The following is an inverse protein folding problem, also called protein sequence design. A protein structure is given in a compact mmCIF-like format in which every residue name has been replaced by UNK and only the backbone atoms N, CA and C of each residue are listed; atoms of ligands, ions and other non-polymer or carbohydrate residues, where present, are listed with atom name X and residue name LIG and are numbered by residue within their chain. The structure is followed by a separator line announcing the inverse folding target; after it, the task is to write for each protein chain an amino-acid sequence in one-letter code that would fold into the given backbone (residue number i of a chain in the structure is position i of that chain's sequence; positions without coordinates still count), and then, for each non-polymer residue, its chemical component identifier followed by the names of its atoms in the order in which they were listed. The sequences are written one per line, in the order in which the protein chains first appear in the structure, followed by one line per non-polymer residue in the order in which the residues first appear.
data_IF_124770693531
#
_entry.id   IF_124770693531
#
_cell.length_a   1.000
_cell.length_b   1.000
_cell.length_c   1.000
_cell.angle_alpha   90.00
_cell.angle_beta   90.00
_cell.angle_gamma   90.00
#
_symmetry.space_group_name_H-M   'P 1'
#
loop_
_entity.id
_entity.type
_entity.pdbx_description
1 polymer ?
#
# COMPACT_ATOMS: atom_id res chain seq x y z
N UNK A 1 -48.69 4.27 6.28
CA UNK A 1 -47.63 4.04 6.13
C UNK A 1 -47.45 6.28 5.79
N UNK A 2 -46.34 6.29 5.90
CA UNK A 2 -46.77 8.18 6.05
C UNK A 2 -46.11 7.93 4.38
N UNK A 3 -46.50 8.94 3.74
CA UNK A 3 -46.27 9.94 2.30
C UNK A 3 -44.73 9.92 2.62
N UNK A 4 -43.56 9.25 2.09
CA UNK A 4 -42.28 9.84 1.82
C UNK A 4 -42.55 11.10 1.23
N UNK A 5 -42.83 12.49 1.64
CA UNK A 5 -42.64 13.77 0.90
C UNK A 5 -41.30 13.68 0.56
N UNK A 6 -41.29 13.90 -1.08
CA UNK A 6 -39.68 14.11 -1.77
C UNK A 6 -39.46 15.14 -1.70
N UNK A 7 -37.99 15.93 -0.98
CA UNK A 7 -38.27 16.64 -1.25
C UNK A 7 -37.23 17.13 -2.53
N UNK A 8 -38.09 18.30 -3.04
CA UNK A 8 -36.85 18.86 -4.51
C UNK A 8 -35.91 20.12 -4.23
N UNK A 9 -35.12 20.07 -3.44
CA UNK A 9 -33.91 20.57 -3.13
C UNK A 9 -33.69 22.35 -3.43
N UNK A 10 -33.67 23.34 -3.07
CA UNK A 10 -33.71 24.39 -3.90
C UNK A 10 -32.22 24.81 -4.42
N UNK A 11 -32.18 25.49 -4.82
CA UNK A 11 -30.79 25.70 -5.69
C UNK A 11 -29.64 25.68 -4.52
N UNK A 12 -29.89 26.78 -3.15
CA UNK A 12 -29.02 27.21 -2.72
C UNK A 12 -29.03 25.72 -1.32
N UNK A 13 -29.69 25.09 -0.99
CA UNK A 13 -30.30 23.79 -0.07
C UNK A 13 -29.09 23.03 -0.79
N UNK A 14 -28.97 22.71 -1.96
CA UNK A 14 -28.61 21.60 -2.97
C UNK A 14 -27.06 21.81 -3.05
N UNK A 15 -26.65 23.40 -3.41
CA UNK A 15 -25.16 24.19 -3.38
C UNK A 15 -24.35 23.84 -1.67
N UNK A 16 -25.26 23.95 -0.93
CA UNK A 16 -24.55 23.84 0.75
C UNK A 16 -24.60 22.58 1.01
N UNK A 17 -25.96 21.42 0.51
CA UNK A 17 -25.06 20.01 0.62
C UNK A 17 -23.85 19.25 0.10
N UNK A 18 -23.82 20.15 -1.44
CA UNK A 18 -22.68 19.57 -1.88
C UNK A 18 -21.69 19.85 -1.43
N UNK A 19 -21.30 21.15 -0.82
CA UNK A 19 -20.25 21.95 -0.58
C UNK A 19 -19.56 20.88 1.24
N UNK A 20 -20.58 20.48 2.19
CA UNK A 20 -20.21 20.41 2.99
C UNK A 20 -19.77 18.65 2.51
N UNK A 21 -20.49 17.98 1.80
CA UNK A 21 -20.02 16.45 1.21
C UNK A 21 -18.82 16.33 0.53
N UNK A 22 -18.57 17.63 -0.55
CA UNK A 22 -17.52 17.47 -0.85
C UNK A 22 -16.01 18.01 0.06
N UNK A 23 -16.30 18.86 0.74
CA UNK A 23 -15.46 19.27 1.93
C UNK A 23 -14.70 17.72 3.13
N UNK A 24 -16.15 17.35 3.62
CA UNK A 24 -15.78 16.06 3.98
C UNK A 24 -15.35 14.86 3.32
N UNK A 25 -15.58 14.42 2.06
CA UNK A 25 -15.08 13.40 1.06
C UNK A 25 -13.62 14.06 1.25
N UNK A 26 -12.98 15.47 0.77
CA UNK A 26 -11.69 16.01 0.61
C UNK A 26 -11.25 15.53 1.90
N UNK A 27 -11.74 15.47 3.10
CA UNK A 27 -10.86 15.06 4.64
C UNK A 27 -10.11 13.74 4.35
N UNK A 28 -10.57 12.86 3.59
CA UNK A 28 -10.61 11.33 3.64
C UNK A 28 -10.22 10.75 2.57
N UNK A 29 -10.08 11.79 1.17
CA UNK A 29 -9.63 11.62 -0.01
C UNK A 29 -9.87 12.60 -1.24
N UNK A 30 -8.65 13.60 -1.13
CA UNK A 30 -8.61 14.57 -2.24
C UNK A 30 -8.91 13.99 -3.42
N UNK A 31 -8.64 12.49 -4.51
CA UNK A 31 -8.92 12.25 -5.59
C UNK A 31 -9.72 11.09 -5.47
N UNK A 32 -11.17 11.25 -5.27
CA UNK A 32 -12.51 9.72 -4.71
C UNK A 32 -12.47 9.73 -6.59
N UNK A 33 -12.34 8.00 -6.11
CA UNK A 33 -13.09 7.47 -7.69
C UNK A 33 -14.40 7.02 -7.84
N UNK A 34 -14.84 6.48 -8.84
CA UNK A 34 -16.52 6.59 -8.94
C UNK A 34 -16.77 5.94 -8.11
N UNK A 35 -16.36 4.90 -7.50
CA UNK A 35 -17.25 3.88 -6.66
C UNK A 35 -16.91 4.77 -5.53
N UNK A 36 -15.88 5.39 -4.53
CA UNK A 36 -16.15 6.02 -3.79
C UNK A 36 -17.56 7.22 -3.49
N UNK A 37 -17.63 8.00 -4.62
CA UNK A 37 -18.90 8.85 -4.72
C UNK A 37 -19.79 8.37 -4.92
N UNK A 38 -20.51 7.24 -5.41
CA UNK A 38 -21.26 6.11 -5.63
C UNK A 38 -21.78 5.99 -3.90
N UNK A 39 -21.10 5.41 -3.26
CA UNK A 39 -21.46 4.94 -2.00
C UNK A 39 -21.55 6.42 -0.76
N UNK A 40 -21.27 7.65 -0.93
CA UNK A 40 -21.38 9.23 -0.75
C UNK A 40 -22.63 9.23 -1.25
N UNK A 41 -23.28 9.22 -2.32
CA UNK A 41 -24.46 9.26 -2.88
C UNK A 41 -25.28 8.19 -2.23
N UNK A 42 -25.24 6.86 -1.92
CA UNK A 42 -26.16 6.34 -1.80
C UNK A 42 -26.23 6.47 -0.03
N UNK A 43 -25.37 6.54 0.82
CA UNK A 43 -25.65 6.84 2.51
C UNK A 43 -26.17 8.14 2.19
N UNK A 44 -25.75 9.32 1.73
CA UNK A 44 -26.89 10.14 1.78
C UNK A 44 -28.56 10.13 1.01
N UNK A 45 -28.95 9.23 0.46
CA UNK A 45 -30.03 9.14 0.14
C UNK A 45 -30.80 8.02 1.02
N UNK A 46 -29.87 6.97 1.52
CA UNK A 46 -30.61 5.88 2.47
C UNK A 46 -30.73 6.92 3.81
N UNK A 47 -30.04 7.69 4.10
CA UNK A 47 -30.06 8.82 5.50
C UNK A 47 -31.36 9.18 5.58
N UNK A 48 -31.73 10.00 4.14
CA UNK A 48 -32.51 11.11 4.08
C UNK A 48 -33.19 10.53 3.01
N UNK A 49 -34.68 9.73 2.98
CA UNK A 49 -35.05 9.45 1.96
C UNK A 49 -36.18 10.70 1.04
N UNK A 50 -36.31 11.48 1.65
CA UNK A 50 -36.80 12.82 1.01
C UNK A 50 -36.05 13.02 -0.04
N UNK A 51 -34.54 12.92 -0.46
CA UNK A 51 -33.63 13.44 -1.63
C UNK A 51 -33.07 12.53 -2.36
N UNK A 52 -34.01 11.23 -2.69
CA UNK A 52 -33.90 10.33 -3.78
C UNK A 52 -34.36 11.22 -4.94
N UNK A 53 -34.13 10.62 -6.48
CA UNK A 53 -34.24 11.10 -7.21
C UNK A 53 -35.12 9.95 -8.08
N UNK A 54 -36.10 10.64 -9.13
CA UNK A 54 -37.05 9.66 -9.53
C UNK A 54 -36.28 8.59 -10.96
N UNK A 55 -35.03 8.65 -10.84
CA UNK A 55 -34.13 8.56 -12.44
C UNK A 55 -34.42 6.65 -12.09
N UNK A 56 -34.85 6.32 -13.13
CA UNK A 56 -35.36 4.74 -13.39
C UNK A 56 -34.18 3.31 -13.06
N UNK A 57 -32.96 3.84 -13.00
CA UNK A 57 -32.01 2.78 -12.74
C UNK A 57 -31.57 3.17 -11.33
N UNK A 58 -31.49 4.56 -10.95
CA UNK A 58 -31.06 4.54 -9.41
C UNK A 58 -31.08 5.60 -8.82
N UNK A 59 -31.62 5.54 -7.63
CA UNK A 59 -32.23 6.88 -6.71
C UNK A 59 -31.17 7.59 -6.49
N UNK A 60 -30.14 7.74 -5.92
CA UNK A 60 -28.76 7.88 -5.71
C UNK A 60 -27.75 8.48 -7.23
N UNK A 61 -28.63 8.19 -7.94
CA UNK A 61 -27.59 8.57 -9.20
C UNK A 61 -27.22 9.99 -10.11
N UNK A 62 -28.22 10.52 -9.77
CA UNK A 62 -28.11 12.28 -9.68
C UNK A 62 -27.11 13.22 -8.86
N UNK A 63 -27.35 12.31 -7.65
CA UNK A 63 -26.42 12.83 -6.46
C UNK A 63 -25.20 12.09 -6.91
N UNK A 64 -24.67 11.54 -7.36
CA UNK A 64 -23.34 10.90 -7.61
C UNK A 64 -22.95 11.69 -9.01
N UNK A 65 -23.70 12.10 -10.05
CA UNK A 65 -22.97 13.38 -10.93
C UNK A 65 -23.12 14.25 -10.52
N UNK A 66 -23.53 15.17 -9.49
CA UNK A 66 -23.59 16.35 -8.92
C UNK A 66 -22.32 16.15 -8.31
N UNK A 67 -21.65 15.45 -7.22
CA UNK A 67 -20.78 15.43 -6.51
C UNK A 67 -19.46 15.03 -7.71
N UNK A 68 -19.31 14.18 -7.91
CA UNK A 68 -18.22 14.49 -9.24
C UNK A 68 -18.05 16.10 -9.81
N UNK A 69 -18.96 16.46 -10.07
CA UNK A 69 -18.64 18.13 -10.66
C UNK A 69 -18.40 18.95 -9.34
N UNK A 70 -19.08 18.48 -7.98
CA UNK A 70 -18.23 19.38 -7.14
C UNK A 70 -17.09 19.16 -6.90
N UNK A 71 -16.61 17.60 -6.28
CA UNK A 71 -15.52 17.52 -6.29
C UNK A 71 -14.40 18.02 -6.91
N UNK A 72 -14.66 17.85 -8.35
CA UNK A 72 -13.82 18.98 -9.38
C UNK A 72 -13.63 20.09 -9.32
N UNK A 73 -14.82 21.27 -8.73
CA UNK A 73 -14.82 22.58 -8.74
C UNK A 73 -13.85 22.80 -7.54
N UNK A 74 -14.34 21.70 -5.90
CA UNK A 74 -13.51 21.91 -4.78
C UNK A 74 -12.11 21.99 -4.85
N UNK A 75 -11.78 21.46 -5.81
CA UNK A 75 -10.48 20.87 -5.60
C UNK A 75 -9.99 21.88 -6.46
N UNK A 76 -10.24 22.60 -7.68
CA UNK A 76 -9.84 23.68 -8.14
C UNK A 76 -9.99 24.88 -7.15
N UNK A 77 -10.87 25.33 -7.00
CA UNK A 77 -11.12 26.12 -5.45
C UNK A 77 -9.96 26.44 -4.63
N UNK A 78 -9.53 24.72 -3.43
CA UNK A 78 -8.56 24.90 -2.77
C UNK A 78 -6.98 24.56 -3.56
N UNK A 79 -7.22 24.52 -5.02
CA UNK A 79 -5.90 24.92 -5.78
C UNK A 79 -5.56 26.31 -5.73
N UNK A 80 -6.24 26.90 -6.09
CA UNK A 80 -6.71 28.50 -6.47
C UNK A 80 -6.31 29.26 -4.79
N UNK A 81 -6.17 28.67 -4.01
CA UNK A 81 -6.29 29.66 -2.66
C UNK A 81 -4.70 28.78 -2.28
N UNK A 82 -4.53 28.11 -2.79
CA UNK A 82 -3.57 27.71 -2.11
C UNK A 82 -3.46 26.59 -0.77
N UNK A 83 -4.74 25.97 -0.83
CA UNK A 83 -5.29 25.09 1.10
C UNK A 83 -4.74 23.65 0.54
N UNK A 84 -3.97 23.03 -0.22
CA UNK A 84 -3.95 21.38 -0.58
C UNK A 84 -2.69 21.28 -1.18
N UNK A 85 -1.72 20.68 -0.69
CA UNK A 85 -0.43 20.46 -0.97
C UNK A 85 -0.78 18.70 -2.11
N UNK A 86 -1.99 18.16 -1.71
CA UNK A 86 -1.69 17.20 -2.49
C UNK A 86 -2.56 17.55 -4.12
N UNK A 87 -3.24 18.82 -4.05
CA UNK A 87 -3.81 19.73 -5.44
C UNK A 87 -3.03 20.20 -6.17
N UNK A 88 -2.14 20.97 -5.41
CA UNK A 88 -1.02 21.84 -5.45
C UNK A 88 0.02 21.69 -6.43
N UNK A 89 0.35 19.86 -6.00
CA UNK A 89 1.76 19.64 -6.80
C UNK A 89 1.37 19.27 -8.07
N UNK A 90 0.15 19.03 -8.46
CA UNK A 90 -0.23 18.55 -9.93
C UNK A 90 -0.12 19.55 -10.82
N UNK A 91 -0.24 20.97 -10.42
CA UNK A 91 -0.29 22.38 -11.47
C UNK A 91 0.86 22.55 -12.07
N UNK A 92 0.98 23.38 -12.78
CA UNK A 92 1.70 23.45 -14.09
C UNK A 92 2.85 24.09 -13.43
N UNK A 93 2.71 25.39 -12.11
CA UNK A 93 3.80 25.56 -11.83
C UNK A 93 4.59 24.68 -11.39
N UNK A 94 4.20 23.65 -10.40
CA UNK A 94 5.09 22.50 -10.00
C UNK A 94 5.90 21.53 -10.96
N UNK A 95 5.29 21.23 -12.37
CA UNK A 95 5.73 20.38 -12.84
C UNK A 95 7.07 20.82 -13.57
N UNK A 96 8.15 19.90 -13.84
CA UNK A 96 9.12 19.94 -14.45
C UNK A 96 8.87 20.76 -16.07
N UNK A 97 9.51 21.35 -16.43
CA UNK A 97 9.46 22.30 -18.07
C UNK A 97 9.26 20.98 -19.09
N UNK A 98 10.04 19.20 -18.86
CA UNK A 98 9.78 18.39 -19.48
C UNK A 98 8.59 17.95 -19.90
N UNK A 99 7.71 17.91 -18.73
CA UNK A 99 6.30 17.72 -18.12
C UNK A 99 4.97 18.59 -18.59
N UNK A 100 5.08 18.90 -20.01
CA UNK A 100 4.21 19.85 -21.22
C UNK A 100 3.04 19.62 -20.71
N UNK A 101 2.35 18.21 -20.75
CA UNK A 101 1.50 17.80 -20.65
C UNK A 101 0.84 17.96 -19.07
N UNK A 102 -0.60 18.62 -19.05
CA UNK A 102 -1.51 18.35 -17.71
C UNK A 102 -1.52 16.99 -16.96
N UNK A 103 -1.72 15.79 -18.12
CA UNK A 103 -1.84 14.65 -17.48
C UNK A 103 -1.04 13.42 -17.12
N UNK A 104 0.54 14.19 -17.40
CA UNK A 104 1.42 13.27 -17.60
C UNK A 104 1.92 13.16 -16.10
N UNK A 105 2.67 11.96 -15.24
CA UNK A 105 3.29 12.38 -13.66
C UNK A 105 2.08 12.93 -12.73
N UNK A 106 0.93 12.82 -13.03
CA UNK A 106 0.10 12.86 -11.48
C UNK A 106 0.53 12.31 -10.38
N UNK A 107 1.13 12.78 -9.61
CA UNK A 107 1.27 12.50 -8.11
C UNK A 107 -0.42 12.62 -7.46
N UNK A 108 -0.49 11.15 -7.41
CA UNK A 108 -2.08 11.06 -6.53
C UNK A 108 -2.05 9.80 -6.30
N UNK A 109 -2.63 9.48 -4.84
CA UNK A 109 -2.50 8.20 -4.85
C UNK A 109 -3.66 7.28 -5.29
N UNK A 110 -2.76 6.02 -5.15
CA UNK A 110 -3.14 4.66 -6.39
C UNK A 110 -3.88 3.29 -5.26
N UNK A 111 -3.01 3.30 -4.54
CA UNK A 111 -3.37 1.97 -3.48
C UNK A 111 -3.53 1.82 -2.61
N UNK A 112 -4.69 2.94 -1.98
CA UNK A 112 -4.91 3.34 -0.41
C UNK A 112 -4.18 4.19 0.26
N UNK A 113 -3.15 5.08 -0.56
CA UNK A 113 -2.62 5.84 0.59
C UNK A 113 -3.23 7.16 0.75
N UNK A 114 -3.71 7.12 2.22
CA UNK A 114 -4.66 8.10 3.14
C UNK A 114 -3.32 9.56 2.74
N UNK A 115 -2.46 9.36 3.29
CA UNK A 115 -1.11 10.43 3.38
C UNK A 115 -0.36 10.24 1.99
N UNK A 116 -0.62 10.47 0.42
CA UNK A 116 -0.10 10.25 -0.45
C UNK A 116 0.49 11.47 -0.59
N UNK A 117 0.50 12.60 -0.27
CA UNK A 117 1.65 14.00 -0.32
C UNK A 117 0.74 15.25 1.25
N UNK A 118 0.68 14.84 2.19
CA UNK A 118 0.60 15.26 3.30
C UNK A 118 1.20 17.18 3.24
N UNK A 119 0.49 17.42 4.08
CA UNK A 119 1.18 18.76 4.03
C UNK A 119 1.66 19.07 5.38
N UNK A 120 2.71 20.20 5.04
CA UNK A 120 3.46 20.43 6.48
C UNK A 120 3.23 20.91 7.54
N UNK A 121 3.22 20.86 8.46
CA UNK A 121 2.71 21.56 9.27
C UNK A 121 3.08 22.95 9.44
N UNK A 122 2.28 24.10 9.39
CA UNK A 122 2.39 25.68 10.06
C UNK A 122 3.21 26.07 10.47
N UNK A 123 3.34 25.39 11.67
CA UNK A 123 4.56 25.46 12.73
C UNK A 123 6.43 25.60 12.18
N UNK A 124 6.12 24.47 11.25
CA UNK A 124 7.27 23.81 10.64
C UNK A 124 8.11 24.58 9.38
N UNK A 125 9.19 24.50 9.40
CA UNK A 125 9.96 25.24 8.32
C UNK A 125 10.63 23.88 7.48
N UNK A 126 10.81 24.21 5.97
CA UNK A 126 11.74 23.16 5.90
C UNK A 126 13.04 22.74 6.36
N UNK A 127 13.50 24.32 6.17
CA UNK A 127 15.18 24.10 7.08
C UNK A 127 15.46 23.39 8.38
N UNK A 128 14.18 23.68 9.70
CA UNK A 128 13.81 22.60 10.72
C UNK A 128 13.66 21.93 10.66
N UNK A 129 12.88 21.10 9.70
CA UNK A 129 12.56 19.78 9.08
C UNK A 129 13.74 19.24 8.67
N UNK A 130 14.51 19.49 8.04
CA UNK A 130 15.79 18.81 7.53
C UNK A 130 16.84 18.80 8.57
N UNK A 131 16.63 19.85 9.45
CA UNK A 131 17.59 19.99 10.46
C UNK A 131 17.30 18.95 11.38
N UNK A 132 16.24 18.09 11.97
CA UNK A 132 15.44 17.32 12.31
C UNK A 132 15.68 15.76 11.76
N UNK A 133 16.01 15.74 10.06
CA UNK A 133 16.23 15.06 9.23
C UNK A 133 17.78 14.77 9.13
N UNK A 134 18.35 15.81 9.44
CA UNK A 134 19.80 15.36 9.62
C UNK A 134 20.29 14.84 11.23
N UNK A 135 19.83 15.24 12.28
CA UNK A 135 19.60 14.86 13.56
C UNK A 135 19.68 13.03 13.67
N UNK A 136 18.38 12.79 12.96
CA UNK A 136 18.58 11.17 13.11
C UNK A 136 19.88 10.20 13.02
N UNK A 137 20.38 11.05 12.02
CA UNK A 137 21.99 10.26 11.26
C UNK A 137 22.87 9.89 12.62
N UNK A 138 22.71 10.90 13.53
CA UNK A 138 23.40 10.71 15.13
C UNK A 138 22.32 9.93 16.22
N UNK A 139 21.54 10.36 15.83
CA UNK A 139 20.28 9.88 17.02
C UNK A 139 19.90 8.01 17.02
N UNK A 140 20.25 7.44 15.48
CA UNK A 140 20.46 6.54 15.01
C UNK A 140 21.53 5.14 15.81
N UNK A 141 22.97 5.94 15.94
CA UNK A 141 24.15 5.72 16.17
C UNK A 141 24.17 5.57 17.46
N UNK A 142 22.76 5.97 18.57
CA UNK A 142 23.09 5.62 19.93
C UNK A 142 22.06 4.89 20.54
N UNK A 143 22.82 4.36 21.58
CA UNK A 143 21.69 3.02 22.48
C UNK A 143 20.93 3.10 22.89
N UNK A 144 19.72 2.60 22.66
CA UNK A 144 18.55 2.89 23.43
C UNK A 144 17.79 3.80 23.21
N UNK A 145 17.65 4.44 22.13
CA UNK A 145 17.35 5.53 21.09
C UNK A 145 16.00 5.66 20.65
N UNK A 146 15.13 4.47 20.33
CA UNK A 146 14.23 3.85 19.66
C UNK A 146 12.90 5.09 19.97
N UNK A 147 12.69 5.49 20.78
CA UNK A 147 11.63 6.68 21.32
C UNK A 147 12.23 7.87 21.17
N UNK A 148 13.36 8.50 20.60
CA UNK A 148 13.57 9.99 19.72
C UNK A 148 13.74 9.37 18.53
N UNK A 149 14.19 8.34 17.88
CA UNK A 149 14.37 7.89 16.29
C UNK A 149 12.72 8.24 15.78
N UNK A 150 11.86 7.38 16.56
CA UNK A 150 10.62 7.65 16.83
C UNK A 150 9.66 8.41 16.51
N UNK A 151 9.93 9.50 17.05
CA UNK A 151 9.43 10.80 17.53
C UNK A 151 10.04 11.68 16.05
N UNK A 152 11.42 11.91 15.84
CA UNK A 152 11.73 12.17 14.67
C UNK A 152 11.18 11.67 13.63
N UNK A 153 11.17 10.81 12.99
CA UNK A 153 10.89 10.32 11.93
C UNK A 153 9.72 10.57 11.59
N UNK A 154 8.66 10.78 12.88
CA UNK A 154 7.42 10.89 12.73
C UNK A 154 7.20 12.10 12.46
N UNK A 155 7.60 13.30 12.82
CA UNK A 155 7.74 14.89 12.91
C UNK A 155 8.47 15.11 11.33
N UNK A 156 9.12 14.22 11.00
CA UNK A 156 9.78 14.38 9.54
C UNK A 156 9.42 13.77 8.66
N UNK A 157 8.12 13.48 8.58
CA UNK A 157 7.34 12.16 7.79
C UNK A 157 6.29 12.94 6.82
N UNK A 158 5.91 14.37 6.61
CA UNK A 158 5.36 14.98 5.66
C UNK A 158 6.51 15.52 4.71
N UNK A 159 7.70 15.92 5.54
CA UNK A 159 9.18 16.53 4.01
C UNK A 159 9.55 15.11 3.67
N UNK A 160 9.30 14.04 4.48
CA UNK A 160 10.49 12.82 3.56
C UNK A 160 9.36 12.53 2.35
N UNK A 161 8.38 12.32 2.64
CA UNK A 161 6.93 12.02 1.60
C UNK A 161 7.63 13.01 0.43
N UNK A 162 7.02 14.18 0.78
CA UNK A 162 7.02 15.19 -0.72
C UNK A 162 8.56 14.68 -1.33
N UNK A 163 9.51 14.40 -0.23
CA UNK A 163 10.84 14.42 -1.01
C UNK A 163 10.90 12.91 -1.86
N UNK A 164 10.44 12.18 -1.65
CA UNK A 164 9.98 10.36 -2.27
C UNK A 164 8.95 10.92 -3.25
N UNK A 165 8.01 11.22 -3.24
CA UNK A 165 6.82 11.58 -4.28
C UNK A 165 7.84 12.84 -5.18
N UNK A 166 8.42 13.14 -4.53
CA UNK A 166 8.64 14.39 -5.78
C UNK A 166 10.26 14.46 -6.70
N UNK A 167 11.24 13.87 -6.24
CA UNK A 167 12.25 13.34 -6.71
C UNK A 167 12.21 12.22 -6.66
N UNK A 168 12.03 10.99 -6.64
CA UNK A 168 11.83 10.01 -6.73
C UNK A 168 13.53 9.30 -6.67
N UNK A 169 14.01 9.78 -5.27
CA UNK A 169 15.35 9.01 -5.31
C UNK A 169 15.31 7.39 -5.56
N UNK A 170 17.15 7.16 -6.00
CA UNK A 170 17.10 5.73 -6.08
C UNK A 170 17.73 5.55 -4.35
N UNK A 171 17.17 3.96 -4.34
CA UNK A 171 17.29 3.53 -2.85
C UNK A 171 18.35 3.71 -2.15
N UNK A 172 19.50 3.85 -2.70
CA UNK A 172 21.08 4.23 -2.29
C UNK A 172 20.51 5.49 -1.46
N UNK A 173 20.31 6.54 -2.03
CA UNK A 173 20.18 7.86 -1.78
C UNK A 173 19.14 8.03 -0.63
N UNK A 174 18.34 7.18 -0.50
CA UNK A 174 17.31 6.69 0.94
C UNK A 174 18.12 6.23 2.24
N UNK A 175 18.83 5.18 1.94
CA UNK A 175 19.48 4.74 2.31
C UNK A 175 20.75 6.08 3.53
N UNK A 176 21.51 6.50 2.77
CA UNK A 176 22.49 7.26 3.01
C UNK A 176 21.26 8.88 3.96
N UNK A 177 20.63 8.98 3.59
CA UNK A 177 19.48 10.08 4.10
C UNK A 177 19.04 9.96 4.74
N UNK A 178 18.47 9.11 5.17
CA UNK A 178 17.37 8.27 5.93
C UNK A 178 17.44 6.78 6.48
N UNK A 179 18.84 6.66 6.92
CA UNK A 179 18.70 5.14 7.43
C UNK A 179 17.71 4.53 8.55
N UNK A 180 16.99 5.46 9.20
CA UNK A 180 15.94 5.12 10.02
C UNK A 180 14.79 4.74 9.42
N UNK A 181 14.58 4.81 7.67
CA UNK A 181 13.25 4.09 7.51
C UNK A 181 13.77 2.52 7.14
N UNK A 182 15.04 2.05 7.52
CA UNK A 182 15.51 0.59 6.57
C UNK A 182 15.63 -0.08 8.15
N UNK A 183 14.62 0.28 9.48
CA UNK A 183 14.53 -0.35 10.22
C UNK A 183 12.97 -0.85 10.20
N UNK A 184 12.91 -1.97 11.21
CA UNK A 184 11.52 -2.59 10.92
C UNK A 184 10.53 -1.97 11.70
N UNK A 185 10.64 -1.29 12.81
CA UNK A 185 9.91 -0.47 13.61
C UNK A 185 9.01 0.61 12.49
N UNK A 186 9.81 1.49 12.13
CA UNK A 186 10.06 2.01 11.36
C UNK A 186 9.67 2.50 10.26
N UNK A 187 9.58 1.18 9.23
CA UNK A 187 9.04 0.95 8.55
C UNK A 187 7.92 0.48 8.57
N UNK A 188 7.25 -0.37 9.63
CA UNK A 188 5.60 -0.23 10.05
C UNK A 188 5.15 0.99 10.36
N UNK A 189 6.21 1.81 10.93
CA UNK A 189 5.52 3.06 11.44
C UNK A 189 5.31 4.33 10.09
N UNK A 190 5.77 4.11 9.67
CA UNK A 190 5.86 5.16 7.70
C UNK A 190 4.47 4.17 7.28
N UNK A 191 4.59 2.84 7.14
CA UNK A 191 3.21 2.35 6.56
C UNK A 191 2.41 2.65 7.33
N UNK A 192 2.22 2.80 8.79
CA UNK A 192 1.05 2.89 9.26
C UNK A 192 0.59 4.91 8.64
N UNK A 193 1.78 5.13 9.14
CA UNK A 193 1.66 6.51 8.66
C UNK A 193 1.01 7.02 7.08
N UNK A 194 1.03 6.26 5.96
CA UNK A 194 1.26 6.27 4.73
C UNK A 194 -0.49 5.75 4.02
N UNK A 195 -0.78 4.31 4.30
CA UNK A 195 -2.36 4.21 4.49
C UNK A 195 -3.18 4.49 5.59
N UNK A 196 -2.79 4.11 6.81
CA UNK A 196 -3.37 4.76 8.13
C UNK A 196 -3.91 2.76 8.80
N UNK A 197 -3.21 1.70 8.27
CA UNK A 197 -3.51 0.61 8.29
C UNK A 197 -2.24 0.15 9.31
N UNK A 198 -2.26 -0.47 10.18
CA UNK A 198 -1.22 -1.41 11.03
C UNK A 198 -0.34 -2.39 10.14
N UNK A 199 1.01 -2.68 9.90
CA UNK A 199 1.32 -3.07 8.57
C UNK A 199 1.57 -5.24 9.08
N UNK A 200 2.02 -5.29 10.16
CA UNK A 200 2.54 -6.96 10.54
C UNK A 200 1.49 -7.43 11.00
N UNK A 201 0.43 -6.21 11.76
CA UNK A 201 -0.16 -6.91 12.44
C UNK A 201 -1.38 -7.36 11.68
N UNK A 202 -1.50 -6.42 10.93
CA UNK A 202 -2.70 -6.73 10.02
C UNK A 202 -2.75 -7.77 8.69
N UNK A 203 -1.50 -7.66 8.63
CA UNK A 203 -0.82 -8.49 6.91
C UNK A 203 -0.71 -10.31 8.59
N UNK A 204 -0.09 -10.29 9.20
CA UNK A 204 -0.21 -11.63 9.88
C UNK A 204 -1.44 -12.33 10.43
N UNK A 205 -2.09 -11.29 10.41
CA UNK A 205 -4.12 -11.59 11.20
C UNK A 205 -4.65 -12.37 9.57
N UNK A 206 -4.47 -11.17 8.93
CA UNK A 206 -5.46 -11.82 7.67
C UNK A 206 -4.80 -13.23 6.88
N UNK A 207 -3.38 -12.92 6.82
CA UNK A 207 -2.66 -14.27 6.22
C UNK A 207 -3.14 -15.10 7.05
N UNK A 208 -3.11 -15.43 8.18
CA UNK A 208 -3.99 -16.38 9.16
C UNK A 208 -5.53 -17.20 8.73
N UNK A 209 -5.74 -15.59 9.13
CA UNK A 209 -7.84 -16.11 8.95
C UNK A 209 -7.64 -16.55 7.10
N UNK A 210 -7.23 -16.08 6.37
CA UNK A 210 -7.32 -16.54 4.84
C UNK A 210 -6.07 -18.09 4.34
N UNK A 211 -4.98 -18.60 5.54
CA UNK A 211 -4.92 -19.92 5.08
C UNK A 211 -5.39 -21.21 4.56
N UNK A 212 -6.21 -21.47 5.21
CA UNK A 212 -7.16 -22.68 5.42
C UNK A 212 -7.24 -22.68 3.38
N UNK A 213 -8.55 -21.10 3.35
CA UNK A 213 -8.93 -21.53 2.16
C UNK A 213 -7.99 -21.03 1.30
N UNK A 214 -7.06 -20.30 1.11
CA UNK A 214 -5.72 -19.93 0.55
C UNK A 214 -5.02 -21.83 0.11
N UNK A 215 -4.78 -22.52 0.66
CA UNK A 215 -4.16 -23.91 0.92
C UNK A 215 -5.60 -24.19 -0.27
N UNK A 216 -6.72 -25.05 0.07
CA UNK A 216 -7.45 -25.19 -0.64
C UNK A 216 -7.88 -25.14 -2.08
N UNK A 217 -7.87 -23.39 -2.21
CA UNK A 217 -7.43 -22.94 -3.56
C UNK A 217 -6.34 -23.92 -4.22
N UNK A 218 -4.85 -23.61 -3.84
CA UNK A 218 -4.37 -24.07 -4.55
C UNK A 218 -3.95 -25.75 -4.25
N UNK A 219 -4.33 -26.77 -3.41
CA UNK A 219 -4.65 -27.85 -3.76
C UNK A 219 -5.76 -28.41 -5.03
N UNK A 220 -6.79 -27.48 -5.18
CA UNK A 220 -7.64 -27.52 -6.09
C UNK A 220 -7.14 -27.22 -7.87
N UNK A 221 -5.76 -26.33 -7.89
CA UNK A 221 -5.35 -26.33 -8.73
C UNK A 221 -4.31 -27.28 -9.67
N UNK A 222 -4.57 -27.58 -10.56
CA UNK A 222 -3.66 -28.56 -11.79
C UNK A 222 -2.45 -28.12 -12.50
N UNK A 223 -1.87 -29.44 -13.32
CA UNK A 223 -0.96 -29.14 -14.56
C UNK A 223 0.48 -29.02 -13.76
N UNK A 224 0.61 -27.83 -14.16
CA UNK A 224 2.32 -27.31 -13.64
C UNK A 224 2.40 -26.32 -12.30
N UNK A 225 0.90 -25.94 -11.90
CA UNK A 225 0.66 -25.36 -10.40
C UNK A 225 0.73 -26.38 -10.08
N UNK A 226 -0.11 -27.61 -10.06
CA UNK A 226 0.41 -28.47 -9.10
C UNK A 226 1.78 -29.01 -8.38
N UNK A 227 2.42 -29.68 -9.71
CA UNK A 227 3.87 -29.85 -9.74
C UNK A 227 4.53 -28.89 -8.82
N UNK A 228 4.55 -27.81 -9.21
CA UNK A 228 5.28 -26.44 -8.53
C UNK A 228 5.47 -26.06 -7.04
N UNK A 229 3.70 -26.31 -6.83
CA UNK A 229 3.54 -26.79 -5.22
C UNK A 229 3.67 -27.85 -4.26
N UNK A 230 3.59 -28.98 -4.92
CA UNK A 230 3.70 -30.35 -4.28
C UNK A 230 5.24 -30.38 -3.45
N UNK A 231 6.03 -29.98 -3.71
CA UNK A 231 7.11 -29.71 -2.38
C UNK A 231 6.86 -28.85 -1.60
N UNK A 232 6.08 -27.96 -1.59
CA UNK A 232 6.06 -26.34 -1.01
C UNK A 232 4.82 -27.43 -0.15
N UNK A 233 3.58 -27.92 -0.44
CA UNK A 233 2.71 -28.29 0.55
C UNK A 233 3.07 -29.95 1.25
N UNK A 234 4.17 -30.78 0.84
CA UNK A 234 4.92 -31.56 1.77
C UNK A 234 5.23 -31.10 2.74
N UNK A 235 6.05 -30.17 2.97
CA UNK A 235 6.85 -29.41 3.99
C UNK A 235 5.63 -28.93 4.76
N UNK A 236 4.41 -28.23 4.18
CA UNK A 236 3.00 -27.51 4.80
C UNK A 236 2.94 -28.57 5.63
N UNK A 237 2.43 -30.02 5.30
CA UNK A 237 1.58 -30.74 5.82
C UNK A 237 2.69 -31.32 6.97
N UNK A 238 4.08 -31.13 7.40
CA UNK A 238 4.99 -31.65 8.11
C UNK A 238 5.57 -30.12 9.62
N UNK A 239 4.92 -29.31 8.36
CA UNK A 239 5.01 -28.15 9.59
C UNK A 239 4.67 -27.57 10.82
N UNK A 240 5.47 -28.09 11.82
CA UNK A 240 4.51 -27.51 13.55
C UNK A 240 4.54 -25.69 13.25
N UNK A 241 5.84 -25.02 13.41
CA UNK A 241 5.59 -23.51 13.49
C UNK A 241 5.02 -23.07 12.27
N UNK A 242 3.96 -22.03 13.23
CA UNK A 242 3.20 -21.07 12.48
C UNK A 242 3.75 -20.59 10.95
N UNK A 243 5.55 -19.72 11.19
CA UNK A 243 5.85 -19.17 10.16
C UNK A 243 6.08 -19.92 9.07
N UNK A 244 6.65 -21.34 9.37
CA UNK A 244 6.98 -22.37 8.38
C UNK A 244 5.33 -22.62 7.65
N UNK A 245 4.11 -22.84 8.09
CA UNK A 245 3.05 -22.43 7.33
C UNK A 245 2.76 -21.25 6.62
N UNK A 246 3.35 -20.46 7.31
CA UNK A 246 2.67 -18.84 6.67
C UNK A 246 3.52 -18.73 5.36
N UNK A 247 5.13 -18.96 5.43
CA UNK A 247 5.93 -19.13 4.21
C UNK A 247 5.37 -20.05 2.94
N UNK A 248 5.00 -21.33 3.50
CA UNK A 248 4.41 -22.17 2.45
C UNK A 248 3.15 -21.42 1.44
N UNK A 249 2.06 -21.01 2.26
CA UNK A 249 1.16 -20.28 1.82
C UNK A 249 1.52 -19.27 0.91
N UNK A 250 2.46 -18.30 1.14
CA UNK A 250 3.12 -17.10 0.61
C UNK A 250 3.51 -17.49 -0.58
N UNK A 251 4.88 -18.81 -0.44
CA UNK A 251 5.10 -19.27 -1.91
C UNK A 251 4.22 -19.67 -2.82
N UNK A 252 3.47 -20.15 -2.32
CA UNK A 252 1.93 -21.05 -3.25
C UNK A 252 1.02 -19.95 -3.28
N UNK A 253 1.11 -19.06 -3.01
CA UNK A 253 0.03 -17.78 -3.05
C UNK A 253 0.98 -17.09 -5.07
N UNK A 254 2.29 -16.66 -4.82
CA UNK A 254 2.92 -16.19 -5.72
C UNK A 254 3.05 -17.54 -7.20
N UNK A 255 2.75 -18.61 -6.56
CA UNK A 255 2.69 -19.76 -8.00
C UNK A 255 1.08 -19.61 -8.54
N UNK A 256 0.49 -18.90 -8.05
CA UNK A 256 -0.94 -19.30 -8.25
C UNK A 256 -0.85 -17.88 -10.33
N UNK A 257 0.25 -17.41 -9.97
CA UNK A 257 0.03 -16.71 -11.85
C UNK A 257 1.55 -15.84 -11.71
N UNK A 258 2.47 -16.00 -10.96
CA UNK A 258 3.92 -15.57 -11.07
C UNK A 258 5.14 -16.93 -10.57
N UNK A 259 6.62 -16.35 -11.18
CA UNK A 259 7.45 -17.24 -10.78
C UNK A 259 7.74 -16.76 -9.78
N UNK A 260 7.75 -17.49 -8.43
CA UNK A 260 8.20 -16.85 -6.80
C UNK A 260 9.44 -17.19 -7.39
N UNK A 261 10.71 -17.85 -7.63
CA UNK A 261 12.01 -17.40 -7.79
C UNK A 261 12.61 -16.12 -8.39
N UNK A 262 11.50 -15.46 -8.77
CA UNK A 262 12.12 -13.93 -9.11
C UNK A 262 11.66 -12.99 -8.03
N UNK A 263 11.07 -13.28 -6.74
CA UNK A 263 10.40 -12.32 -5.71
C UNK A 263 11.72 -12.80 -4.42
N UNK A 264 11.50 -14.19 -4.25
CA UNK A 264 11.97 -15.07 -2.99
C UNK A 264 13.04 -15.83 -3.88
N UNK A 265 14.41 -15.62 -3.69
CA UNK A 265 15.72 -15.98 -4.09
C UNK A 265 15.92 -16.68 -2.75
N UNK A 266 16.14 -18.39 -3.05
CA UNK A 266 16.89 -18.98 -1.74
C UNK A 266 18.01 -18.98 -2.37
N UNK A 267 19.33 -19.10 -1.26
CA UNK A 267 20.71 -19.75 -1.44
C UNK A 267 20.83 -20.66 -0.27
N UNK A 268 21.85 -21.93 -0.75
CA UNK A 268 22.59 -22.37 0.44
C UNK A 268 23.43 -21.83 0.65
N UNK A 269 24.37 -21.73 1.94
CA UNK A 269 25.54 -20.91 2.59
C UNK A 269 26.63 -21.28 1.44
N UNK A 270 26.44 -22.44 0.60
CA UNK A 270 27.81 -22.81 -0.16
C UNK A 270 27.52 -21.81 -1.32
N UNK A 271 26.59 -20.95 -1.81
CA UNK A 271 26.39 -20.17 -2.70
C UNK A 271 26.41 -19.08 -2.41
N UNK A 272 27.27 -18.65 -1.37
CA UNK A 272 27.58 -16.84 -1.06
C UNK A 272 27.58 -16.07 -2.12
N UNK A 273 28.72 -16.75 -2.81
CA UNK A 273 29.58 -15.81 -4.22
C UNK A 273 28.43 -15.78 -5.65
N UNK A 274 27.76 -16.29 -5.71
CA UNK A 274 26.43 -16.38 -6.19
C UNK A 274 25.24 -15.33 -5.95
N UNK A 275 24.77 -15.47 -4.88
CA UNK A 275 24.21 -14.72 -4.22
C UNK A 275 24.09 -13.63 -4.45
N UNK A 276 25.57 -12.82 -3.97
CA UNK A 276 26.02 -11.46 -4.31
C UNK A 276 25.45 -11.26 -5.55
N UNK A 277 26.02 -11.99 -6.43
CA UNK A 277 26.38 -11.32 -8.03
C UNK A 277 24.88 -11.48 -8.19
N UNK A 278 24.16 -12.14 -7.92
CA UNK A 278 22.42 -12.33 -8.84
C UNK A 278 21.88 -11.22 -7.29
N UNK A 279 21.98 -10.96 -6.65
CA UNK A 279 21.16 -9.61 -5.90
C UNK A 279 21.47 -8.47 -6.37
N UNK A 280 23.08 -8.32 -6.58
CA UNK A 280 23.29 -6.94 -7.40
C UNK A 280 22.66 -6.31 -8.39
N UNK A 281 22.19 -7.48 -9.01
CA UNK A 281 21.66 -7.40 -10.43
C UNK A 281 19.64 -6.83 -10.47
N UNK A 282 19.23 -7.28 -9.19
CA UNK A 282 17.88 -7.56 -8.82
C UNK A 282 17.53 -6.31 -8.34
N UNK A 283 16.37 -5.53 -9.27
CA UNK A 283 15.50 -4.72 -9.07
C UNK A 283 14.53 -4.60 -7.63
N UNK A 284 14.18 -5.79 -7.21
CA UNK A 284 13.70 -5.99 -5.91
C UNK A 284 13.01 -7.35 -5.33
N UNK A 285 13.94 -7.92 -4.66
CA UNK A 285 13.70 -9.47 -3.97
C UNK A 285 13.92 -10.00 -2.20
N UNK A 286 13.19 -10.71 -1.88
CA UNK A 286 13.67 -11.37 -0.33
C UNK A 286 14.75 -12.62 -0.56
N UNK A 287 15.47 -12.54 -0.18
CA UNK A 287 16.77 -13.64 -0.14
C UNK A 287 16.28 -14.08 0.81
N UNK A 288 16.70 -15.53 0.84
CA UNK A 288 16.55 -16.65 1.83
C UNK A 288 18.26 -17.08 2.01
N UNK A 289 19.06 -16.88 3.10
CA UNK A 289 20.62 -18.05 3.17
C UNK A 289 19.71 -19.32 3.92
N UNK A 290 20.31 -20.18 3.63
CA UNK A 290 19.92 -21.70 4.36
C UNK A 290 20.85 -22.99 4.57
N UNK A 291 21.24 -23.53 5.38
CA UNK A 291 22.16 -24.55 5.46
C UNK A 291 21.81 -25.71 4.33
N UNK A 292 20.76 -25.96 4.36
CA UNK A 292 19.78 -26.91 3.07
C UNK A 292 18.36 -26.70 2.80
N UNK A 293 18.38 -27.50 1.41
CA UNK A 293 16.66 -26.68 0.92
C UNK A 293 15.75 -27.20 1.70
N UNK A 294 15.92 -27.88 3.17
CA UNK A 294 14.10 -27.65 3.77
C UNK A 294 13.86 -26.53 4.26
N UNK A 295 12.53 -26.29 3.98
CA UNK A 295 11.82 -25.34 4.53
C UNK A 295 11.57 -25.71 6.27
N UNK A 296 11.58 -26.80 6.86
CA UNK A 296 11.26 -27.03 8.58
C UNK A 296 12.38 -26.41 9.10
N UNK A 297 13.58 -26.31 8.58
CA UNK A 297 14.85 -25.60 9.21
C UNK A 297 15.18 -24.57 9.16
N UNK A 298 15.47 -23.56 10.27
CA UNK A 298 15.42 -22.40 10.26
C UNK A 298 16.72 -21.41 9.34
N UNK A 299 16.27 -20.44 8.39
CA UNK A 299 17.12 -19.89 7.38
C UNK A 299 18.25 -19.37 8.38
N UNK A 300 18.81 -19.09 7.87
CA UNK A 300 20.68 -18.53 8.39
C UNK A 300 20.55 -17.39 8.51
N UNK A 301 20.29 -16.77 7.60
CA UNK A 301 19.65 -15.16 7.11
C UNK A 301 18.23 -14.85 6.04
N UNK A 302 17.66 -14.11 6.51
CA UNK A 302 16.30 -13.55 5.46
C UNK A 302 16.84 -11.68 5.38
N UNK A 303 16.60 -11.62 4.37
CA UNK A 303 16.57 -9.56 4.26
C UNK A 303 15.85 -9.81 2.85
N UNK A 304 16.51 -8.45 2.43
CA UNK A 304 15.60 -7.66 1.42
C UNK A 304 16.87 -6.71 0.37
N UNK A 305 16.48 -7.19 -0.95
CA UNK A 305 17.76 -6.22 -1.50
C UNK A 305 16.54 -5.86 -2.49
N UNK A 306 16.92 -4.31 -2.97
CA UNK A 306 16.08 -3.72 -3.97
C UNK A 306 17.33 -2.60 -4.97
N UNK A 307 17.39 -2.41 -5.56
CA UNK A 307 18.34 -1.87 -6.93
C UNK A 307 19.50 -2.22 -6.52
N UNK A 308 19.83 -3.66 -6.27
CA UNK A 308 20.66 -4.09 -5.98
C UNK A 308 21.87 -3.48 -4.67
N UNK A 309 20.93 -3.33 -3.81
CA UNK A 309 21.74 -2.96 -2.70
C UNK A 309 20.98 -3.86 -1.48
N UNK A 310 21.40 -4.53 -0.49
CA UNK A 310 20.60 -5.08 0.87
C UNK A 310 19.95 -4.00 1.62
N UNK A 311 18.95 -4.05 1.81
CA UNK A 311 18.10 -2.24 2.65
C UNK A 311 17.91 -3.10 4.16
N UNK A 312 17.57 -4.76 4.40
CA UNK A 312 17.26 -5.29 5.19
C UNK A 312 17.91 -6.68 5.51
N UNK A 313 18.16 -6.78 6.68
CA UNK A 313 18.77 -8.26 7.00
C UNK A 313 18.43 -8.62 8.52
N UNK A 314 18.82 -9.62 8.74
CA UNK A 314 18.36 -10.45 10.18
C UNK A 314 16.89 -10.96 10.23
N UNK A 315 15.81 -10.80 9.19
CA UNK A 315 14.44 -11.04 9.66
C UNK A 315 14.11 -11.90 9.85
N UNK A 316 13.56 -11.86 11.27
CA UNK A 316 12.64 -13.06 12.06
C UNK A 316 11.94 -14.44 11.46
N UNK A 317 11.80 -13.68 9.98
CA UNK A 317 10.65 -14.99 9.26
C UNK A 317 10.55 -14.28 7.52
N UNK A 318 10.31 -15.45 6.78
CA UNK A 318 10.07 -15.20 5.41
C UNK A 318 8.73 -14.07 5.60
N UNK A 319 7.45 -14.72 6.29
CA UNK A 319 6.21 -13.49 6.23
C UNK A 319 6.55 -11.97 7.05
N UNK A 320 7.35 -12.04 8.06
CA UNK A 320 7.92 -10.45 8.35
C UNK A 320 8.63 -10.31 7.05
N UNK A 321 9.63 -10.31 6.28
CA UNK A 321 10.27 -9.94 5.18
C UNK A 321 9.29 -9.43 4.21
N UNK A 322 8.23 -10.45 3.56
CA UNK A 322 7.07 -10.40 2.66
C UNK A 322 6.15 -8.93 2.95
N UNK A 323 6.38 -8.85 4.64
CA UNK A 323 5.43 -7.61 5.26
C UNK A 323 6.32 -6.39 5.22
N UNK A 324 7.68 -6.93 5.49
CA UNK A 324 8.88 -5.15 5.31
C UNK A 324 8.70 -4.84 3.87
N UNK A 325 8.95 -5.61 2.98
CA UNK A 325 9.47 -5.45 1.48
C UNK A 325 7.75 -4.53 1.11
N UNK A 326 6.87 -5.01 1.53
CA UNK A 326 5.42 -4.31 1.26
C UNK A 326 5.29 -2.97 1.81
N UNK A 327 5.25 -3.43 3.18
CA UNK A 327 6.31 -1.57 3.62
C UNK A 327 7.06 -1.01 2.99
N UNK A 328 7.83 -1.10 2.50
CA UNK A 328 9.17 -0.53 1.83
C UNK A 328 8.50 0.26 0.56
N UNK A 329 7.66 -0.60 -0.19
CA UNK A 329 7.03 -0.24 -1.57
C UNK A 329 5.98 0.82 -1.38
N UNK A 330 5.39 0.81 -0.01
CA UNK A 330 4.60 2.06 0.21
C UNK A 330 5.02 3.63 0.79
N UNK A 331 5.75 3.07 2.28
CA UNK A 331 7.50 3.88 2.20
C UNK A 331 8.24 4.63 0.96
N UNK A 332 8.93 4.03 0.20
CA UNK A 332 9.53 4.66 -0.90
C UNK A 332 8.85 5.27 -2.27
N UNK A 333 7.33 4.84 -2.05
CA UNK A 333 6.17 4.84 -3.05
C UNK A 333 6.76 4.02 -4.15
N UNK A 334 7.34 3.01 -3.96
CA UNK A 334 7.75 2.08 -5.36
C UNK A 334 6.60 1.76 -6.21
N UNK A 335 7.04 1.25 -7.43
CA UNK A 335 5.95 0.48 -8.41
C UNK A 335 6.08 -0.76 -7.81
N UNK A 336 4.69 -1.93 -8.18
CA UNK A 336 4.82 -3.20 -7.55
C UNK A 336 5.78 -3.38 -9.05
N UNK A 337 7.16 -4.73 -8.53
CA UNK A 337 7.80 -5.30 -9.36
C UNK A 337 6.97 -6.12 -10.53
N UNK A 338 7.18 -5.87 -12.01
CA UNK A 338 6.43 -5.98 -13.07
C UNK A 338 5.59 -7.58 -13.11
N UNK A 339 6.76 -8.77 -12.94
CA UNK A 339 6.58 -9.43 -12.25
C UNK A 339 5.83 -10.65 -11.04
N UNK A 340 5.30 -9.50 -10.56
CA UNK A 340 4.64 -9.83 -8.84
C UNK A 340 3.58 -9.25 -8.93
N UNK A 341 2.80 -7.98 -10.05
CA UNK A 341 1.99 -7.15 -9.89
C UNK A 341 0.61 -7.70 -9.13
N UNK A 342 0.35 -9.66 -8.99
CA UNK A 342 -0.77 -10.14 -8.95
C UNK A 342 -0.84 -10.46 -7.67
N UNK A 343 0.80 -10.99 -6.94
CA UNK A 343 0.74 -10.99 -6.06
C UNK A 343 0.74 -10.09 -5.14
N UNK A 344 1.32 -9.00 -5.09
CA UNK A 344 1.27 -7.80 -4.31
C UNK A 344 -0.24 -6.88 -4.20
N UNK A 345 -1.20 -7.34 -5.79
CA UNK A 345 -2.20 -6.24 -5.64
C UNK A 345 -3.06 -7.52 -4.74
N UNK A 346 -3.03 -8.80 -4.88
CA UNK A 346 -3.77 -9.95 -3.61
C UNK A 346 -3.45 -9.35 -1.79
N UNK A 347 -1.95 -9.14 -1.59
CA UNK A 347 -1.53 -8.93 -0.58
C UNK A 347 -2.27 -7.10 -0.36
N UNK A 348 -2.25 -6.84 -1.29
CA UNK A 348 -2.88 -5.48 -0.98
C UNK A 348 -4.45 -5.05 -1.06
N UNK A 349 -5.22 -6.14 -1.88
CA UNK A 349 -6.61 -6.04 -1.83
C UNK A 349 -7.53 -6.90 -0.84
N UNK A 350 -6.35 -7.73 -0.68
CA UNK A 350 -7.63 -9.14 0.00
C UNK A 350 -6.65 -9.04 1.45
N UNK A 351 -5.50 -9.17 1.54
CA UNK A 351 -4.67 -8.73 2.98
C UNK A 351 -5.04 -7.79 3.69
N UNK A 352 -4.35 -6.28 2.88
CA UNK A 352 -4.22 -5.54 3.95
C UNK A 352 -5.78 -4.75 3.80
N UNK A 353 -6.61 -5.66 2.72
CA UNK A 353 -7.85 -4.77 2.58
C UNK A 353 -7.70 -3.15 2.18
N UNK A 354 -6.64 -2.62 1.11
CA UNK A 354 -6.36 -1.80 0.95
C UNK A 354 -6.90 -1.39 -0.46
N UNK A 355 -8.29 -0.42 -0.83
CA UNK A 355 -8.80 -0.15 -2.04
C UNK A 355 -9.24 -1.66 -2.80
N UNK A 356 -10.08 -2.06 -2.07
CA UNK A 356 -10.71 -3.19 -2.24
C UNK A 356 -11.69 -3.20 -3.41
N UNK A 357 -12.44 -1.77 -3.62
CA UNK A 357 -13.00 -1.65 -4.65
C UNK A 357 -12.85 -1.98 -6.28
N UNK A 358 -11.89 -2.00 -6.54
CA UNK A 358 -11.69 -2.40 -8.05
C UNK A 358 -10.27 -3.25 -7.84
N UNK A 359 -10.09 -4.31 -8.36
CA UNK A 359 -9.44 -5.84 -8.11
C UNK A 359 -9.39 -5.85 -10.12
N UNK A 360 -8.27 -6.77 -10.11
CA UNK A 360 -7.99 -7.47 -11.82
C UNK A 360 -8.96 -8.44 -11.39
N UNK A 361 -9.72 -9.14 -12.46
CA UNK A 361 -10.22 -10.36 -13.12
C UNK A 361 -9.64 -11.36 -12.30
N UNK A 362 -8.86 -11.77 -11.95
CA UNK A 362 -7.79 -12.70 -11.41
C UNK A 362 -7.86 -12.65 -9.96
N UNK A 363 -7.58 -11.82 -9.18
CA UNK A 363 -8.02 -10.75 -7.90
C UNK A 363 -9.21 -11.17 -7.50
N UNK A 364 -10.04 -10.96 -7.98
CA UNK A 364 -11.50 -11.04 -7.89
C UNK A 364 -11.93 -12.24 -7.75
N UNK A 365 -11.51 -12.93 -8.89
CA UNK A 365 -12.01 -14.76 -8.88
C UNK A 365 -11.10 -15.41 -7.26
N UNK A 366 -9.69 -14.76 -7.64
CA UNK A 366 -9.70 -15.45 -6.24
C UNK A 366 -10.24 -14.86 -4.92
N UNK A 367 -10.18 -13.88 -4.67
CA UNK A 367 -11.76 -13.33 -3.43
C UNK A 367 -12.61 -13.83 -3.31
N UNK A 368 -13.84 -13.93 -4.32
CA UNK A 368 -14.90 -14.98 -4.01
C UNK A 368 -14.50 -16.62 -3.88
N UNK A 369 -13.14 -16.86 -4.61
CA UNK A 369 -12.88 -18.32 -3.67
C UNK A 369 -12.46 -18.55 -2.63
N UNK A 370 -11.87 -17.43 -2.21
CA UNK A 370 -12.02 -17.38 -0.06
C UNK A 370 -13.19 -17.10 0.15
N UNK A 371 -13.74 -16.08 -0.17
CA UNK A 371 -14.86 -16.24 0.60
C UNK A 371 -15.82 -16.98 0.81
N UNK A 372 -16.74 -17.66 -1.18
CA UNK A 372 -17.11 -18.97 -1.10
C UNK A 372 -17.44 -20.06 0.22
N UNK A 373 -16.47 -19.80 0.71
CA UNK A 373 -16.41 -21.01 1.79
C UNK A 373 -16.61 -20.99 3.73
N UNK A 374 -17.99 -19.95 3.35
CA UNK A 374 -18.54 -19.97 4.91
C UNK A 374 -19.77 -20.48 5.40
#
# INVERSE_FOLDING_TARGET
MKSKERLTPSSKMLSDILEKLAEKIYSYKAYPNDADVSEVAEALTQKHPCLRQQDSFNESYGWKLRLKQKMSNYRNQLKSHGLASEVMVNSFKHKSPEDTHPAKNIKKARRGEANHYPSQPSSETPESLEQDRTSLLTEIKKRNNEKSIREKTAKTFGYRRQEVVDQKPVTEDIMARCPALFQMEEINAEFLRVPAVPLQARFMAQLDRYSTQLLQVIRKKGGATREKTAKILQFLDQAANVDIKRECVLKSLAILGERVEDLIKEFLVSQGDQAEQELQSTIMAIFIIREDESLLHKPKDIGIAIDGVEVLNELPSVPAAVAMLFGLIYALNMEYPKGFKFTFEAIQKILMELCSNKMSSKINRLSSELHDWK
#
